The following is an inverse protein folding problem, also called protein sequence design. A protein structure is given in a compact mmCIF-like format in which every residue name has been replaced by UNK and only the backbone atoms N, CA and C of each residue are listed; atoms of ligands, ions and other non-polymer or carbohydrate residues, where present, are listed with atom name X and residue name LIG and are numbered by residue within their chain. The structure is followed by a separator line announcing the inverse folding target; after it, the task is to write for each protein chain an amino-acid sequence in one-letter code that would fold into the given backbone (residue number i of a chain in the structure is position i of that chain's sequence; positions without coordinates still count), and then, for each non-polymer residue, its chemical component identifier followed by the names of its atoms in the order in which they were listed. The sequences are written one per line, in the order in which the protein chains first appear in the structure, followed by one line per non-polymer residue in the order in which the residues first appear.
data_IF_779172469803
#
_entry.id   IF_779172469803
#
_cell.length_a   1.000
_cell.length_b   1.000
_cell.length_c   1.000
_cell.angle_alpha   90.00
_cell.angle_beta   90.00
_cell.angle_gamma   90.00
#
_symmetry.space_group_name_H-M   'P 1'
#
loop_
_entity.id
_entity.type
_entity.pdbx_description
1 polymer ?
#
# COMPACT_ATOMS: atom_id res chain seq x y z
N UNK A 1 -37.54 -6.57 -41.14
CA UNK A 1 -38.00 -5.17 -40.72
C UNK A 1 -37.75 -4.94 -39.66
N UNK A 2 -36.96 -5.10 -38.87
CA UNK A 2 -36.79 -4.85 -37.66
C UNK A 2 -35.80 -3.26 -37.40
N UNK A 3 -36.04 -3.09 -36.99
CA UNK A 3 -35.16 -1.47 -36.63
C UNK A 3 -33.97 -1.58 -35.53
N UNK A 4 -32.50 -1.63 -35.91
CA UNK A 4 -32.07 -1.68 -34.72
C UNK A 4 -31.68 -0.02 -34.57
N UNK A 5 -32.14 0.04 -33.38
CA UNK A 5 -31.48 1.25 -32.39
C UNK A 5 -30.27 1.57 -32.26
N UNK A 6 -29.53 2.43 -33.27
CA UNK A 6 -28.06 2.45 -32.53
C UNK A 6 -28.38 3.76 -31.72
N UNK A 7 -27.42 3.39 -30.62
CA UNK A 7 -27.14 4.06 -29.21
C UNK A 7 -25.97 4.49 -29.97
N UNK A 8 -26.18 6.00 -30.65
CA UNK A 8 -25.31 6.89 -30.56
C UNK A 8 -24.12 7.01 -29.64
N UNK A 9 -23.08 6.47 -29.27
CA UNK A 9 -22.16 6.68 -28.66
C UNK A 9 -21.64 8.49 -28.59
N UNK A 10 -22.35 9.19 -27.58
CA UNK A 10 -22.09 10.66 -27.50
C UNK A 10 -20.83 10.54 -27.50
N UNK A 11 -20.08 10.93 -28.44
CA UNK A 11 -18.40 11.97 -27.82
C UNK A 11 -18.35 12.47 -26.38
N UNK A 12 -17.10 11.99 -25.49
CA UNK A 12 -17.20 12.18 -24.17
C UNK A 12 -16.88 14.08 -24.57
N UNK A 13 -17.98 14.51 -23.66
CA UNK A 13 -18.19 15.70 -23.56
C UNK A 13 -17.47 16.65 -22.43
N UNK A 14 -16.24 17.54 -22.55
CA UNK A 14 -15.84 18.17 -21.41
C UNK A 14 -16.87 18.56 -20.15
N UNK A 15 -17.40 18.22 -19.13
CA UNK A 15 -18.02 18.52 -18.17
C UNK A 15 -17.36 20.10 -18.17
N UNK A 16 -16.67 20.67 -17.64
CA UNK A 16 -16.45 21.68 -18.10
C UNK A 16 -16.58 23.28 -18.45
N UNK A 17 -16.87 22.45 -20.21
CA UNK A 17 -17.02 23.28 -21.25
C UNK A 17 -18.26 23.07 -21.19
N UNK A 18 -19.17 22.51 -21.25
CA UNK A 18 -20.85 23.10 -21.18
C UNK A 18 -21.68 23.96 -20.52
N UNK A 19 -22.65 24.57 -21.16
CA UNK A 19 -23.01 26.24 -20.61
C UNK A 19 -23.52 24.94 -19.27
N UNK A 20 -24.43 26.51 -18.81
CA UNK A 20 -25.06 26.32 -17.46
C UNK A 20 -26.15 25.84 -17.39
N UNK A 21 -26.91 25.74 -18.16
CA UNK A 21 -28.17 24.91 -18.30
C UNK A 21 -27.83 23.49 -18.80
N UNK A 22 -26.88 23.33 -19.65
CA UNK A 22 -26.47 22.38 -19.95
C UNK A 22 -25.94 21.03 -19.36
N UNK A 23 -24.99 21.92 -17.98
CA UNK A 23 -24.83 21.35 -17.01
C UNK A 23 -25.33 21.30 -15.96
N UNK A 24 -26.52 21.83 -15.37
CA UNK A 24 -27.59 21.57 -14.57
C UNK A 24 -28.64 20.72 -15.16
N UNK A 25 -28.93 19.72 -16.17
CA UNK A 25 -29.43 19.08 -16.76
C UNK A 25 -28.88 18.04 -16.42
N UNK A 26 -27.50 18.06 -16.71
CA UNK A 26 -26.40 16.80 -16.49
C UNK A 26 -26.46 16.48 -15.23
N UNK A 27 -26.03 17.44 -14.21
CA UNK A 27 -26.48 17.35 -12.59
C UNK A 27 -27.73 16.47 -11.79
N UNK A 28 -29.08 16.98 -12.86
CA UNK A 28 -30.20 16.49 -12.54
C UNK A 28 -30.77 15.11 -13.03
N UNK A 29 -29.51 14.46 -13.94
CA UNK A 29 -30.00 13.36 -14.75
C UNK A 29 -29.06 12.61 -13.80
N UNK A 30 -27.59 12.63 -12.94
CA UNK A 30 -26.85 12.12 -12.78
C UNK A 30 -27.71 11.87 -10.93
N UNK A 31 -28.30 13.34 -10.61
CA UNK A 31 -28.60 13.21 -9.20
C UNK A 31 -29.69 12.22 -9.27
N UNK A 32 -30.87 12.27 -10.16
CA UNK A 32 -31.85 10.90 -10.02
C UNK A 32 -31.12 9.60 -9.97
N UNK A 33 -29.38 9.50 -11.05
CA UNK A 33 -29.82 7.98 -10.86
C UNK A 33 -28.85 7.67 -9.24
N UNK A 34 -28.12 8.38 -8.84
CA UNK A 34 -27.82 8.52 -7.77
C UNK A 34 -28.95 8.45 -6.29
N UNK A 35 -30.08 9.10 -6.80
CA UNK A 35 -31.21 8.57 -5.42
C UNK A 35 -31.81 7.31 -6.10
N UNK A 36 -31.43 6.66 -7.02
CA UNK A 36 -32.23 5.49 -7.68
C UNK A 36 -30.91 4.16 -6.85
N UNK A 37 -29.84 4.79 -6.86
CA UNK A 37 -28.70 3.38 -6.56
C UNK A 37 -28.62 3.73 -4.93
N UNK A 38 -29.29 5.00 -4.38
CA UNK A 38 -29.14 5.11 -2.90
C UNK A 38 -30.43 4.05 -2.38
N UNK A 39 -31.53 4.42 -3.22
CA UNK A 39 -32.96 3.40 -2.98
C UNK A 39 -32.76 1.71 -3.13
N UNK A 40 -31.48 1.38 -3.67
CA UNK A 40 -31.65 -0.35 -3.80
C UNK A 40 -30.94 -0.45 -2.17
N UNK A 41 -30.20 0.09 -1.58
CA UNK A 41 -29.21 -0.19 -0.23
C UNK A 41 -28.78 -0.92 -0.51
N UNK A 42 -27.99 -1.34 -1.73
CA UNK A 42 -26.88 -2.33 -1.63
C UNK A 42 -25.56 -1.88 -0.81
N UNK A 43 -25.23 -2.60 -0.13
CA UNK A 43 -24.12 -2.21 0.60
C UNK A 43 -22.71 -2.87 -0.20
N UNK A 44 -21.57 -1.96 -0.36
CA UNK A 44 -20.81 -2.04 -1.50
C UNK A 44 -19.49 -2.08 -0.38
N UNK A 45 -18.03 -2.40 -0.34
CA UNK A 45 -16.99 -2.11 0.77
C UNK A 45 -16.07 -2.01 -0.26
N UNK A 46 -15.53 -0.64 -0.48
CA UNK A 46 -13.81 -0.07 -1.22
C UNK A 46 -13.36 0.07 -0.11
N UNK A 47 -13.33 -0.23 1.12
CA UNK A 47 -12.38 1.10 1.86
C UNK A 47 -10.99 -0.09 2.04
N UNK A 48 -10.87 -1.25 2.12
CA UNK A 48 -9.84 -2.05 3.07
C UNK A 48 -9.49 -2.83 1.89
N UNK A 49 -8.28 -2.66 1.38
CA UNK A 49 -7.04 -3.65 0.71
C UNK A 49 -6.62 -4.73 0.93
N UNK A 50 -8.10 -5.86 1.56
CA UNK A 50 -7.89 -7.01 2.09
C UNK A 50 -8.09 -8.38 1.03
N UNK A 51 -7.20 -9.26 1.44
CA UNK A 51 -7.88 -10.50 0.69
C UNK A 51 -8.76 -10.99 0.63
N UNK A 52 -9.75 -11.43 -0.05
CA UNK A 52 -10.84 -11.93 -0.17
C UNK A 52 -11.24 -13.16 0.21
N UNK A 53 -12.40 -13.92 0.57
CA UNK A 53 -12.04 -15.49 1.22
C UNK A 53 -12.02 -16.49 0.08
N UNK A 54 -11.96 -15.72 -1.06
CA UNK A 54 -11.13 -17.11 -2.59
C UNK A 54 -9.77 -17.02 -2.30
N UNK A 55 -9.39 -15.81 -2.26
CA UNK A 55 -7.97 -15.88 -1.97
C UNK A 55 -6.96 -16.40 -0.58
N UNK A 56 -7.57 -15.93 0.38
CA UNK A 56 -7.62 -16.36 1.82
C UNK A 56 -7.35 -18.20 1.80
N UNK A 57 -8.31 -19.04 1.04
CA UNK A 57 -8.90 -20.08 0.77
C UNK A 57 -7.26 -20.84 -0.01
N UNK A 58 -7.01 -20.34 -0.66
CA UNK A 58 -5.45 -20.79 -1.53
C UNK A 58 -4.23 -20.92 -0.43
N UNK A 59 -4.31 -20.39 0.63
CA UNK A 59 -3.78 -20.80 1.70
C UNK A 59 -4.01 -22.06 2.81
N UNK A 60 -5.12 -22.38 2.34
CA UNK A 60 -5.98 -23.24 3.57
C UNK A 60 -5.01 -24.37 4.06
N UNK A 61 -4.00 -24.62 3.16
CA UNK A 61 -3.34 -26.03 3.58
C UNK A 61 -2.23 -25.49 4.78
N UNK A 62 -1.96 -24.77 5.23
CA UNK A 62 -1.04 -24.07 6.38
C UNK A 62 -2.21 -24.37 7.36
N UNK A 63 -3.50 -24.46 7.63
CA UNK A 63 -4.46 -25.31 8.51
C UNK A 63 -3.62 -26.53 8.96
N UNK A 64 -2.98 -27.27 8.33
CA UNK A 64 -2.60 -29.06 8.63
C UNK A 64 -1.42 -29.02 8.01
N UNK A 65 -0.80 -28.17 7.40
CA UNK A 65 0.50 -28.66 7.06
C UNK A 65 1.65 -28.48 8.45
N UNK A 66 1.24 -28.62 9.71
CA UNK A 66 1.87 -29.20 11.32
C UNK A 66 1.05 -29.81 11.90
N UNK A 67 0.30 -30.38 11.76
CA UNK A 67 -0.72 -31.65 12.42
C UNK A 67 0.06 -32.80 13.54
N UNK A 68 1.46 -33.24 13.15
CA UNK A 68 1.33 -34.19 14.05
C UNK A 68 3.18 -33.91 14.63
N UNK A 69 3.38 -34.13 15.76
CA UNK A 69 4.68 -34.15 16.65
C UNK A 69 5.75 -33.79 15.96
N UNK A 70 5.62 -34.88 15.08
CA UNK A 70 6.94 -35.19 14.17
C UNK A 70 7.07 -34.15 13.16
N UNK A 71 5.90 -33.67 12.47
CA UNK A 71 5.87 -32.14 11.70
C UNK A 71 6.83 -31.27 12.18
N UNK A 72 6.53 -30.99 13.64
CA UNK A 72 7.90 -29.77 14.21
C UNK A 72 8.61 -29.77 14.13
N UNK A 73 9.53 -30.55 13.67
CA UNK A 73 10.80 -30.89 13.94
C UNK A 73 11.46 -29.73 12.32
N UNK A 74 12.39 -28.85 12.41
CA UNK A 74 13.16 -28.47 11.23
C UNK A 74 13.80 -29.23 10.41
N UNK A 75 14.46 -29.33 9.69
CA UNK A 75 15.55 -30.44 8.72
C UNK A 75 17.03 -30.48 9.65
N UNK A 76 17.16 -29.36 10.40
CA UNK A 76 18.30 -29.79 11.52
C UNK A 76 18.21 -30.40 12.73
N UNK A 77 17.15 -30.53 12.63
CA UNK A 77 16.51 -31.77 13.95
C UNK A 77 16.51 -30.75 15.06
N UNK A 78 15.71 -29.51 14.99
CA UNK A 78 15.00 -28.79 16.03
C UNK A 78 13.84 -29.07 16.41
N UNK A 79 13.27 -29.10 17.80
CA UNK A 79 11.62 -29.06 18.11
C UNK A 79 10.97 -27.50 17.99
N UNK A 80 10.29 -27.12 16.90
CA UNK A 80 9.39 -25.84 16.98
C UNK A 80 8.77 -25.70 18.00
N UNK A 81 8.12 -26.45 18.62
CA UNK A 81 7.37 -26.43 19.82
C UNK A 81 7.91 -25.92 21.41
N UNK A 82 9.70 -25.54 20.97
CA UNK A 82 10.16 -24.90 22.51
C UNK A 82 10.96 -24.28 22.06
N UNK A 83 11.32 -23.64 22.97
CA UNK A 83 12.82 -22.24 22.94
C UNK A 83 13.80 -23.09 22.27
N UNK A 84 13.98 -22.69 20.63
CA UNK A 84 15.05 -22.96 20.13
C UNK A 84 15.53 -21.81 19.06
N UNK A 85 16.60 -22.04 18.75
CA UNK A 85 16.98 -21.36 17.46
C UNK A 85 17.28 -19.60 17.65
N UNK A 86 17.74 -19.37 16.68
CA UNK A 86 17.61 -17.83 16.31
C UNK A 86 16.94 -16.94 16.59
N UNK A 87 16.89 -15.55 17.41
CA UNK A 87 15.94 -14.71 17.30
C UNK A 87 15.24 -13.85 16.03
N UNK A 88 16.13 -14.29 15.13
CA UNK A 88 16.02 -13.58 13.86
C UNK A 88 14.65 -14.77 12.79
N UNK A 89 14.41 -16.26 13.66
CA UNK A 89 13.59 -17.08 13.27
C UNK A 89 14.12 -18.21 12.10
N UNK A 90 13.41 -19.15 12.15
CA UNK A 90 14.09 -20.19 11.33
C UNK A 90 14.82 -19.54 9.85
N UNK A 91 16.13 -20.57 9.63
CA UNK A 91 16.97 -20.90 8.66
C UNK A 91 16.03 -20.50 7.62
N UNK A 92 15.17 -22.31 7.54
CA UNK A 92 14.47 -22.49 5.89
C UNK A 92 13.67 -21.02 5.66
N UNK A 93 12.70 -20.18 6.50
CA UNK A 93 12.02 -19.43 6.04
C UNK A 93 12.67 -18.18 5.65
N UNK A 94 13.93 -18.18 6.43
CA UNK A 94 14.82 -16.60 5.85
C UNK A 94 15.42 -17.17 4.62
N UNK A 95 15.99 -17.99 4.20
CA UNK A 95 15.84 -18.72 2.70
C UNK A 95 15.01 -18.50 1.85
N UNK A 96 13.51 -19.36 2.28
CA UNK A 96 12.82 -18.80 1.58
C UNK A 96 12.09 -17.80 1.09
N UNK A 97 12.47 -16.48 1.92
CA UNK A 97 11.99 -14.69 1.50
C UNK A 97 13.14 -14.23 0.97
N UNK A 98 14.37 -14.58 1.02
CA UNK A 98 15.76 -13.95 0.57
C UNK A 98 15.83 -13.42 -0.54
N UNK A 99 15.71 -13.68 -1.30
CA UNK A 99 14.86 -13.26 -3.39
C UNK A 99 13.64 -12.23 -3.07
N UNK A 100 12.99 -12.45 -2.74
CA UNK A 100 11.85 -11.64 -2.54
C UNK A 100 12.30 -10.43 -1.60
N UNK A 101 12.95 -10.36 -0.65
CA UNK A 101 13.57 -8.81 0.28
C UNK A 101 15.25 -8.17 -0.39
N UNK A 102 15.38 -9.11 -1.22
CA UNK A 102 17.19 -9.10 -1.95
C UNK A 102 18.05 -8.49 -1.02
N UNK A 103 17.66 -9.63 -0.52
CA UNK A 103 19.27 -9.60 1.28
C UNK A 103 19.66 -11.07 1.23
N UNK A 104 20.78 -11.32 1.70
CA UNK A 104 21.57 -13.25 1.82
C UNK A 104 20.54 -13.58 3.22
N UNK A 105 20.28 -14.69 3.75
CA UNK A 105 19.12 -15.00 4.92
C UNK A 105 20.10 -14.51 6.12
N UNK A 106 21.30 -14.57 5.99
CA UNK A 106 21.99 -14.23 7.58
C UNK A 106 21.68 -12.92 7.44
N UNK A 107 21.12 -11.59 6.87
CA UNK A 107 20.91 -10.48 6.54
C UNK A 107 18.94 -10.20 6.78
N UNK A 108 18.17 -11.58 6.74
CA UNK A 108 16.69 -11.65 6.82
C UNK A 108 16.21 -11.39 8.07
N UNK A 109 15.33 -11.17 8.82
CA UNK A 109 14.65 -11.75 10.28
C UNK A 109 13.59 -12.00 9.81
N UNK A 110 12.55 -13.00 10.36
CA UNK A 110 11.19 -13.32 9.80
C UNK A 110 10.81 -13.08 12.06
N UNK A 111 9.39 -12.30 12.04
CA UNK A 111 8.97 -12.34 13.29
C UNK A 111 7.73 -11.80 13.15
N UNK A 112 7.14 -11.68 14.33
CA UNK A 112 6.07 -11.20 14.17
C UNK A 112 4.95 -11.49 12.98
N UNK A 113 3.13 -11.29 12.93
CA UNK A 113 2.56 -11.49 12.16
C UNK A 113 2.53 -10.54 10.80
N UNK A 114 3.14 -9.47 10.73
CA UNK A 114 2.70 -8.14 10.01
C UNK A 114 4.45 -7.75 9.80
N UNK A 115 4.27 -7.16 8.75
CA UNK A 115 5.07 -5.83 8.43
C UNK A 115 4.89 -4.28 9.10
N UNK A 116 4.00 -4.33 9.37
CA UNK A 116 3.59 -3.07 10.31
C UNK A 116 4.43 -2.82 11.77
N UNK A 117 4.02 -3.76 12.40
CA UNK A 117 5.34 -4.40 13.96
C UNK A 117 6.28 -4.37 13.70
N UNK A 118 6.91 -5.03 12.73
CA UNK A 118 8.40 -4.64 12.80
C UNK A 118 9.01 -3.02 12.43
N UNK A 119 7.90 -2.28 11.34
CA UNK A 119 8.07 -1.22 11.17
C UNK A 119 8.35 -0.17 12.76
N UNK A 120 7.03 -0.29 13.05
CA UNK A 120 6.72 0.19 14.34
C UNK A 120 8.09 -0.48 15.28
N UNK A 121 8.24 -1.24 15.92
CA UNK A 121 9.44 -1.67 16.14
C UNK A 121 10.92 -0.86 16.14
N UNK A 122 11.26 -0.78 14.56
CA UNK A 122 12.58 -0.32 14.26
C UNK A 122 12.31 1.22 14.42
N UNK A 123 11.22 1.73 14.40
CA UNK A 123 10.98 3.12 14.72
C UNK A 123 11.44 3.67 16.19
N UNK A 124 10.50 3.07 17.24
CA UNK A 124 10.56 3.04 18.44
C UNK A 124 12.20 2.57 18.70
N UNK A 125 12.46 1.75 18.34
CA UNK A 125 14.01 1.44 18.93
C UNK A 125 14.99 2.82 18.74
N UNK A 126 14.69 2.67 17.16
CA UNK A 126 15.57 3.99 16.51
C UNK A 126 15.02 5.60 17.90
N UNK A 127 14.03 5.74 18.41
CA UNK A 127 13.26 6.68 18.94
C UNK A 127 14.21 6.58 20.15
N UNK A 128 14.00 5.58 20.53
CA UNK A 128 14.23 5.63 22.19
C UNK A 128 16.18 4.67 22.60
N UNK A 129 16.73 4.50 22.13
CA UNK A 129 17.57 3.91 21.85
C UNK A 129 18.74 3.90 21.05
N UNK A 130 17.94 5.10 19.86
CA UNK A 130 19.26 5.37 18.83
C UNK A 130 18.98 4.70 17.42
N UNK A 131 18.96 4.44 15.76
CA UNK A 131 18.97 3.97 15.06
C UNK A 131 20.28 2.97 14.33
N UNK A 132 21.43 2.84 15.21
CA UNK A 132 22.74 1.90 15.26
C UNK A 132 23.05 1.81 16.91
N UNK A 133 24.22 0.69 16.94
CA UNK A 133 24.71 0.99 18.80
C UNK A 133 25.74 1.78 18.32
N UNK A 134 25.47 2.47 19.89
CA UNK A 134 26.18 3.52 19.89
C UNK A 134 25.42 5.54 20.07
N UNK A 135 24.34 5.27 18.83
CA UNK A 135 23.62 6.46 18.52
C UNK A 135 22.93 6.87 19.54
N UNK A 136 23.12 7.91 19.53
CA UNK A 136 22.19 9.03 20.50
C UNK A 136 21.11 8.64 19.86
N UNK A 137 19.63 8.81 20.83
CA UNK A 137 17.79 8.05 20.91
C UNK A 137 17.59 9.39 19.86
N UNK A 138 17.08 9.26 19.15
CA UNK A 138 16.39 10.38 17.68
C UNK A 138 15.42 11.62 18.76
N UNK A 139 15.05 10.62 19.93
CA UNK A 139 14.29 11.86 20.77
C UNK A 139 15.00 12.97 21.65
N UNK A 140 16.40 12.70 21.61
CA UNK A 140 17.17 13.18 22.54
C UNK A 140 18.17 14.20 21.18
N UNK A 141 17.73 13.90 20.49
CA UNK A 141 18.69 14.70 19.37
C UNK A 141 17.89 16.22 18.73
N UNK A 142 17.33 16.62 18.18
CA UNK A 142 16.03 17.54 17.59
C UNK A 142 14.95 17.41 17.90
N UNK A 143 14.21 18.35 18.12
CA UNK A 143 12.44 18.32 17.90
C UNK A 143 12.11 19.73 17.47
N UNK A 144 10.78 19.45 16.94
CA UNK A 144 10.28 18.29 16.40
C UNK A 144 11.19 17.25 15.46
N UNK A 145 10.95 15.90 16.23
CA UNK A 145 11.84 15.37 14.58
C UNK A 145 10.74 15.03 13.43
N UNK A 146 11.34 14.85 12.51
CA UNK A 146 10.68 14.74 11.18
C UNK A 146 10.40 13.53 10.32
N UNK A 147 9.65 13.17 9.53
CA UNK A 147 9.97 11.95 8.70
C UNK A 147 8.90 12.61 7.84
N UNK A 148 10.13 11.87 6.19
CA UNK A 148 9.13 12.58 4.69
C UNK A 148 8.31 11.38 4.82
N UNK A 149 6.69 11.88 4.00
CA UNK A 149 6.03 11.49 3.35
C UNK A 149 5.31 11.60 2.26
N UNK A 150 5.90 10.53 1.30
CA UNK A 150 5.36 10.62 0.15
C UNK A 150 3.78 10.54 -0.22
N UNK A 151 3.01 11.37 -0.66
CA UNK A 151 1.87 11.25 -0.64
C UNK A 151 1.38 11.95 -1.78
N UNK A 152 0.30 10.99 -2.17
CA UNK A 152 -0.98 10.08 -1.45
C UNK A 152 -0.35 8.96 -1.06
N UNK A 153 -0.27 8.60 0.24
CA UNK A 153 0.80 7.33 0.67
C UNK A 153 -0.42 6.18 1.68
N UNK A 154 0.11 5.54 2.21
CA UNK A 154 -0.52 4.77 3.29
C UNK A 154 -0.78 5.33 4.76
N UNK A 155 -1.77 5.39 5.19
CA UNK A 155 -2.40 5.94 6.02
C UNK A 155 -1.90 5.42 7.46
N UNK A 156 -1.07 3.98 7.82
CA UNK A 156 -1.00 3.74 8.91
C UNK A 156 0.87 4.27 9.39
N UNK A 157 1.50 4.63 8.23
CA UNK A 157 2.49 4.83 8.31
C UNK A 157 2.40 6.43 8.88
N UNK A 158 1.47 7.43 8.45
CA UNK A 158 1.40 8.62 9.24
C UNK A 158 0.57 7.98 10.76
N UNK A 159 -0.37 7.23 10.83
CA UNK A 159 -0.60 7.26 12.50
C UNK A 159 0.42 6.93 13.26
N UNK A 160 1.28 6.08 12.68
CA UNK A 160 2.73 6.11 13.56
C UNK A 160 3.65 7.17 14.07
N UNK A 161 3.39 8.10 13.25
CA UNK A 161 4.39 9.50 13.91
C UNK A 161 3.04 10.47 14.21
N UNK A 162 2.34 10.32 14.04
CA UNK A 162 1.34 10.78 15.10
C UNK A 162 1.66 10.28 16.68
N UNK A 163 1.03 9.16 16.83
CA UNK A 163 1.54 8.29 17.97
C UNK A 163 3.05 8.75 18.87
N UNK A 164 3.77 8.91 18.12
CA UNK A 164 4.89 9.19 18.62
C UNK A 164 5.14 10.77 18.17
N UNK A 165 4.27 11.88 18.02
CA UNK A 165 4.65 12.99 18.13
C UNK A 165 6.04 13.46 16.79
N UNK A 166 6.09 12.62 15.92
CA UNK A 166 7.17 13.28 15.03
C UNK A 166 6.03 14.09 13.55
N UNK A 167 6.90 15.17 13.42
CA UNK A 167 6.30 15.91 12.29
C UNK A 167 6.31 14.86 11.29
N UNK A 168 5.35 14.96 10.08
CA UNK A 168 5.55 14.82 9.14
C UNK A 168 5.31 15.82 8.10
N UNK A 169 6.18 15.79 6.65
CA UNK A 169 6.21 16.49 5.87
C UNK A 169 5.72 15.73 4.69
N UNK A 170 4.65 16.12 3.97
CA UNK A 170 4.37 15.52 2.85
C UNK A 170 5.06 15.86 1.11
N UNK A 171 5.42 14.98 0.44
CA UNK A 171 6.15 15.02 -0.50
C UNK A 171 5.67 14.23 -1.56
N UNK A 172 5.45 15.03 -2.88
CA UNK A 172 4.69 14.71 -3.60
C UNK A 172 5.20 13.57 -4.39
N UNK A 173 4.35 12.73 -5.31
CA UNK A 173 4.71 11.15 -6.11
C UNK A 173 4.93 12.03 -7.23
N UNK A 174 5.38 11.30 -8.14
CA UNK A 174 5.75 11.88 -9.93
C UNK A 174 5.25 10.82 -10.79
N UNK A 175 4.60 9.46 -10.36
CA UNK A 175 4.40 8.14 -10.99
C UNK A 175 6.00 7.40 -11.09
N UNK A 176 7.04 8.32 -11.10
CA UNK A 176 8.02 7.16 -10.65
C UNK A 176 9.02 6.99 -9.34
N UNK A 177 8.07 7.46 -8.49
CA UNK A 177 8.51 7.45 -7.06
C UNK A 177 8.17 9.41 -6.33
N UNK A 178 8.71 9.74 -5.54
CA UNK A 178 8.51 10.68 -4.69
C UNK A 178 9.40 11.82 -5.80
N UNK A 179 8.98 12.79 -5.37
CA UNK A 179 10.01 13.98 -5.99
C UNK A 179 11.42 14.17 -5.06
N UNK A 180 12.28 13.56 -5.93
CA UNK A 180 13.88 13.58 -5.26
C UNK A 180 13.99 14.75 -5.28
N UNK A 181 14.37 15.46 -5.90
CA UNK A 181 14.67 17.17 -5.99
C UNK A 181 14.41 18.00 -4.60
N UNK A 182 13.00 17.62 -4.20
CA UNK A 182 12.49 17.95 -2.71
C UNK A 182 12.95 16.67 -1.65
N UNK A 183 12.36 15.59 -1.85
CA UNK A 183 13.42 14.79 -0.98
C UNK A 183 15.02 15.03 -0.42
N UNK A 184 15.83 15.58 -1.73
CA UNK A 184 17.23 15.70 -1.14
C UNK A 184 17.35 17.40 -0.50
N UNK A 185 16.41 18.14 -1.18
CA UNK A 185 16.39 19.11 -0.15
C UNK A 185 16.05 19.39 1.51
N UNK A 186 15.08 18.58 1.53
CA UNK A 186 14.15 18.26 2.45
C UNK A 186 15.14 17.19 3.56
N UNK A 187 15.75 16.06 3.38
CA UNK A 187 17.01 15.23 3.80
C UNK A 187 17.83 16.21 4.69
N UNK A 188 18.45 17.04 3.91
CA UNK A 188 19.47 17.90 4.39
C UNK A 188 19.65 18.32 5.92
N UNK A 189 18.00 18.19 6.18
CA UNK A 189 17.83 18.94 8.11
C UNK A 189 18.60 17.88 8.42
N UNK A 190 18.98 17.80 9.82
CA UNK A 190 19.09 16.94 10.49
C UNK A 190 18.23 16.18 11.38
N UNK A 191 17.16 17.24 11.09
CA UNK A 191 15.33 17.03 12.07
C UNK A 191 15.22 15.97 11.25
N UNK A 192 15.36 15.59 10.29
CA UNK A 192 14.59 14.56 9.31
C UNK A 192 15.64 13.15 9.24
N UNK A 193 14.98 12.36 9.99
CA UNK A 193 15.09 10.98 10.91
C UNK A 193 14.32 9.78 9.88
N UNK A 194 13.99 10.24 8.92
CA UNK A 194 13.19 8.72 7.87
C UNK A 194 12.19 9.08 7.24
N UNK A 195 12.22 8.30 6.30
CA UNK A 195 11.09 8.42 5.17
C UNK A 195 10.15 7.14 4.69
N UNK A 196 9.07 6.86 4.88
CA UNK A 196 8.38 6.41 4.28
C UNK A 196 8.45 5.85 3.11
N UNK A 197 8.71 4.78 2.17
CA UNK A 197 8.45 4.08 1.28
C UNK A 197 7.40 3.19 1.05
N UNK A 198 6.59 3.31 -0.22
CA UNK A 198 5.86 1.65 -0.61
C UNK A 198 6.50 1.77 -1.97
N UNK A 199 7.62 1.11 -2.17
CA UNK A 199 8.19 1.23 -3.69
C UNK A 199 7.86 0.72 -4.91
N UNK A 200 6.79 -0.69 -4.95
CA UNK A 200 6.17 -1.54 -5.72
C UNK A 200 4.96 -1.05 -5.58
N UNK A 201 4.06 -1.05 -6.74
CA UNK A 201 3.02 -0.43 -6.10
C UNK A 201 2.23 -0.16 -5.04
N UNK A 202 2.85 0.82 -5.36
CA UNK A 202 2.25 1.58 -4.09
C UNK A 202 1.49 2.48 -3.62
N UNK A 203 0.81 1.99 -2.42
CA UNK A 203 -0.81 2.08 -1.97
C UNK A 203 -0.86 4.20 -1.56
N UNK A 204 -1.85 4.39 -2.14
CA UNK A 204 -2.59 3.91 -3.31
C UNK A 204 -2.30 3.83 -4.80
N UNK A 205 -1.39 4.71 -5.23
CA UNK A 205 -1.44 5.30 -6.42
C UNK A 205 -0.77 3.98 -7.70
N UNK A 206 -0.16 2.53 -7.17
CA UNK A 206 -0.05 1.33 -7.79
C UNK A 206 1.16 1.82 -8.65
N UNK A 207 2.81 3.25 -8.14
CA UNK A 207 3.05 3.07 -8.62
C UNK A 207 4.34 2.63 -8.67
N UNK A 208 5.42 2.66 -9.09
CA UNK A 208 6.93 1.76 -8.90
C UNK A 208 7.74 2.54 -9.00
N UNK A 209 9.08 2.55 -8.01
CA UNK A 209 9.63 3.71 -7.85
C UNK A 209 10.94 3.46 -9.18
N UNK A 210 11.51 4.06 -9.75
CA UNK A 210 12.56 4.16 -10.95
C UNK A 210 13.75 3.91 -10.31
N UNK A 211 14.36 3.59 -11.17
CA UNK A 211 16.01 2.88 -11.10
C UNK A 211 16.82 4.41 -10.96
N UNK A 212 16.14 5.45 -11.56
CA UNK A 212 16.80 6.63 -10.78
C UNK A 212 16.55 7.14 -8.87
N UNK A 213 15.14 6.35 -9.12
CA UNK A 213 14.84 7.32 -8.14
C UNK A 213 15.22 6.49 -6.93
N UNK A 214 15.54 5.13 -6.56
CA UNK A 214 16.46 3.97 -6.24
C UNK A 214 18.17 4.66 -5.67
N UNK A 215 18.49 5.16 -7.08
CA UNK A 215 20.01 5.28 -6.80
C UNK A 215 20.13 7.08 -5.91
N UNK A 216 19.24 7.32 -6.15
CA UNK A 216 18.77 9.16 -5.82
C UNK A 216 19.02 9.10 -4.30
N UNK A 217 17.76 8.20 -3.72
CA UNK A 217 17.69 7.79 -2.28
C UNK A 217 19.15 7.02 -1.70
N UNK A 218 19.62 6.64 -2.51
CA UNK A 218 20.77 5.48 -1.83
C UNK A 218 22.00 6.65 -1.53
N UNK A 219 22.27 7.24 -2.62
CA UNK A 219 23.29 8.65 -2.40
C UNK A 219 22.67 9.94 -2.11
N UNK A 220 21.81 10.36 -1.53
CA UNK A 220 21.55 11.49 -1.43
C UNK A 220 22.13 11.82 0.27
N UNK A 221 22.69 13.24 0.15
CA UNK A 221 23.15 13.79 1.66
C UNK A 221 22.03 13.43 2.52
N UNK A 222 22.03 12.88 3.71
CA UNK A 222 21.07 12.47 5.05
C UNK A 222 21.94 12.73 6.30
N UNK A 223 20.98 13.03 7.34
CA UNK A 223 21.64 12.44 8.36
C UNK A 223 22.82 11.15 8.47
N UNK A 224 23.98 10.65 9.06
CA UNK A 224 23.85 9.46 9.46
C UNK A 224 22.78 8.29 10.06
N UNK A 225 22.26 8.82 10.99
CA UNK A 225 20.70 8.02 11.58
C UNK A 225 19.66 8.23 10.92
N UNK A 226 19.67 8.38 9.50
CA UNK A 226 18.80 8.67 8.55
C UNK A 226 18.36 7.09 8.30
N UNK A 227 16.68 6.87 8.12
CA UNK A 227 16.62 5.26 7.43
C UNK A 227 15.67 5.61 6.34
N UNK A 228 15.52 4.63 5.54
CA UNK A 228 14.63 4.01 4.53
C UNK A 228 13.85 3.28 5.37
N UNK A 229 12.23 3.76 5.25
CA UNK A 229 11.58 2.49 5.96
C UNK A 229 10.54 2.00 4.20
N UNK A 230 11.54 1.33 4.13
CA UNK A 230 11.10 0.11 2.84
C UNK A 230 9.94 -0.71 2.83
N UNK A 231 8.95 -0.08 2.70
CA UNK A 231 7.77 -1.11 3.08
C UNK A 231 7.54 -1.34 1.51
N UNK A 232 8.05 -2.71 1.21
CA UNK A 232 7.92 -3.92 0.32
C UNK A 232 6.93 -4.35 -0.06
N UNK A 233 5.60 -4.41 0.68
CA UNK A 233 4.32 -4.86 0.94
C UNK A 233 3.39 -5.87 -0.55
N UNK A 234 3.83 -5.60 -1.41
CA UNK A 234 3.58 -5.57 -3.11
C UNK A 234 4.44 -6.42 -3.97
N UNK A 235 5.82 -6.65 -2.96
CA UNK A 235 6.90 -7.39 -4.23
C UNK A 235 6.46 -8.05 -5.11
N UNK A 236 6.15 -9.10 -4.43
CA UNK A 236 5.17 -10.26 -5.49
C UNK A 236 3.41 -10.38 -6.14
N UNK A 237 3.00 -8.64 -5.89
CA UNK A 237 1.54 -8.75 -5.98
C UNK A 237 1.32 -7.70 -7.61
N UNK A 238 1.63 -8.96 -8.33
CA UNK A 238 1.29 -8.19 -10.02
C UNK A 238 -0.03 -8.43 -10.56
N UNK A 239 -0.70 -8.06 -11.27
CA UNK A 239 -2.15 -7.76 -11.72
C UNK A 239 -1.74 -8.14 -12.96
N UNK A 240 -0.86 -8.09 -13.72
CA UNK A 240 -0.34 -8.42 -15.12
C UNK A 240 0.55 -9.55 -14.99
N UNK A 241 0.39 -9.72 -16.53
CA UNK A 241 1.60 -10.95 -16.57
C UNK A 241 3.25 -10.55 -16.78
N UNK A 242 3.39 -9.39 -16.40
CA UNK A 242 4.63 -8.99 -16.51
C UNK A 242 4.72 -8.02 -14.99
N UNK A 243 5.98 -8.02 -14.26
CA UNK A 243 6.24 -7.61 -13.23
C UNK A 243 7.21 -6.28 -13.16
N UNK A 244 6.34 -5.35 -12.40
CA UNK A 244 7.35 -4.03 -12.51
C UNK A 244 8.87 -4.51 -12.34
N UNK A 245 10.02 -3.91 -12.67
CA UNK A 245 11.28 -3.87 -12.20
C UNK A 245 11.64 -2.95 -10.90
N UNK A 246 12.35 -3.38 -9.64
CA UNK A 246 12.78 -2.48 -8.95
C UNK A 246 13.84 -3.25 -8.45
N UNK A 247 14.69 -1.86 -8.65
CA UNK A 247 16.20 -2.22 -7.96
C UNK A 247 16.04 -2.58 -6.39
N UNK A 248 17.27 -3.27 -6.05
CA UNK A 248 17.58 -3.90 -4.88
C UNK A 248 18.03 -2.30 -4.08
N UNK A 249 17.61 -1.97 -3.03
CA UNK A 249 18.06 -0.66 -2.49
C UNK A 249 18.87 -0.76 -1.67
N UNK A 250 19.04 -2.05 -0.97
CA UNK A 250 20.29 -2.35 -0.25
C UNK A 250 21.72 -2.78 -0.77
N UNK A 251 21.88 -2.95 -2.25
CA UNK A 251 22.16 -3.28 -2.75
C UNK A 251 22.89 -1.56 -3.14
N UNK A 252 21.99 -0.43 -3.48
CA UNK A 252 22.03 0.73 -4.41
C UNK A 252 22.51 1.57 -3.12
N UNK A 253 22.10 1.34 -1.93
CA UNK A 253 22.88 1.72 -0.58
C UNK A 253 24.04 1.61 -0.39
N UNK A 254 24.48 -0.18 -0.56
CA UNK A 254 25.80 0.05 0.11
C UNK A 254 27.27 0.06 -1.26
N UNK A 255 26.68 0.59 -1.99
CA UNK A 255 27.53 0.82 -3.96
C UNK A 255 27.24 2.30 -3.64
N UNK A 256 26.29 2.78 -2.56
CA UNK A 256 26.99 4.58 -2.12
C UNK A 256 27.81 4.83 -1.23
N UNK A 257 28.05 3.95 -0.24
CA UNK A 257 29.21 3.75 1.32
C UNK A 257 27.77 4.53 2.10
N UNK A 258 26.25 4.24 2.15
CA UNK A 258 25.58 4.23 2.99
C UNK A 258 24.81 2.74 3.37
N UNK A 259 25.31 1.60 3.69
CA UNK A 259 25.20 0.11 3.46
C UNK A 259 23.94 0.06 4.29
N UNK A 260 23.89 0.99 5.73
CA UNK A 260 22.98 1.12 7.28
C UNK A 260 22.25 1.94 6.68
N UNK A 261 21.36 2.13 5.33
CA UNK A 261 20.43 3.65 5.26
C UNK A 261 19.13 2.95 5.17
N UNK A 262 18.71 1.39 4.56
CA UNK A 262 17.39 1.27 4.42
C UNK A 262 17.30 0.02 5.02
N UNK A 263 15.71 -0.24 5.69
CA UNK A 263 15.35 -0.86 6.58
C UNK A 263 13.70 -1.68 5.74
N UNK A 264 14.33 -2.57 4.62
CA UNK A 264 13.14 -3.64 3.74
C UNK A 264 12.21 -4.46 4.82
N UNK A 265 10.94 -4.17 4.50
CA UNK A 265 10.19 -4.65 5.06
C UNK A 265 9.15 -5.31 4.01
N UNK A 266 8.75 -6.67 4.58
CA UNK A 266 7.65 -7.73 3.87
C UNK A 266 7.15 -8.29 4.69
N UNK A 267 5.58 -8.82 4.05
CA UNK A 267 4.84 -9.74 5.00
C UNK A 267 3.90 -10.56 4.23
N UNK A 268 3.63 -11.31 4.28
CA UNK A 268 2.76 -12.28 4.30
C UNK A 268 1.44 -12.61 4.43
N UNK A 269 0.78 -11.16 4.74
CA UNK A 269 -0.48 -11.10 5.20
C UNK A 269 -1.69 -10.82 3.99
N UNK A 270 -0.77 -10.66 2.82
CA UNK A 270 -1.52 -10.36 1.27
C UNK A 270 -1.23 -11.82 0.56
N UNK A 271 -0.41 -12.63 0.48
CA UNK A 271 0.04 -13.75 0.24
C UNK A 271 -0.84 -15.02 0.87
N UNK A 272 -0.62 -15.32 1.85
CA UNK A 272 -1.25 -16.25 2.92
C UNK A 272 -2.76 -15.78 3.66
N UNK A 273 -2.04 -15.49 4.78
CA UNK A 273 -3.66 -15.50 5.77
C UNK A 273 -3.29 -13.75 6.51
N UNK A 274 -3.77 -13.15 6.45
CA UNK A 274 -3.51 -11.50 6.81
C UNK A 274 -3.25 -11.54 8.45
N UNK A 275 -4.13 -12.71 9.61
CA UNK A 275 -3.97 -12.42 10.63
C UNK A 275 -3.01 -13.19 11.32
N UNK A 276 -2.40 -14.48 10.69
CA UNK A 276 -1.47 -15.53 10.88
C UNK A 276 -0.95 -15.35 9.56
N UNK A 277 -0.08 -14.78 9.24
CA UNK A 277 0.82 -14.09 8.26
C UNK A 277 2.47 -14.26 9.16
N UNK A 278 3.50 -13.71 8.34
CA UNK A 278 4.80 -13.39 8.85
C UNK A 278 5.17 -12.06 8.51
N UNK A 279 5.63 -11.34 9.26
CA UNK A 279 6.11 -10.11 8.86
C UNK A 279 8.10 -10.37 8.61
N UNK A 280 8.39 -9.66 8.03
CA UNK A 280 9.69 -9.97 7.40
C UNK A 280 10.43 -8.32 7.76
N UNK A 281 11.99 -8.30 7.76
CA UNK A 281 13.22 -7.07 7.83
C UNK A 281 14.32 -8.06 7.30
N UNK A 282 14.59 -7.09 5.96
CA UNK A 282 15.90 -7.24 5.57
C UNK A 282 16.81 -5.95 5.59
N UNK A 283 17.86 -6.33 6.40
CA UNK A 283 18.63 -5.02 6.15
C UNK A 283 20.32 -5.39 6.36
N UNK A 284 20.97 -4.46 6.39
CA UNK A 284 22.84 -4.44 6.53
C UNK A 284 22.56 -5.71 7.88
N UNK A 285 24.15 -6.09 7.92
CA UNK A 285 24.67 -6.82 9.01
C UNK A 285 24.56 -6.32 10.31
N UNK A 286 25.33 -4.28 10.32
CA UNK A 286 24.75 -4.12 11.63
C UNK A 286 23.78 -3.56 11.90
N UNK A 287 22.59 -3.05 10.98
CA UNK A 287 21.77 -2.87 11.32
C UNK A 287 20.34 -4.04 11.96
N UNK A 288 20.83 -5.40 11.67
CA UNK A 288 20.41 -6.88 11.68
C UNK A 288 20.77 -6.80 13.38
N UNK A 289 22.44 -6.51 13.07
CA UNK A 289 22.66 -6.87 14.94
C UNK A 289 21.88 -5.97 16.03
N UNK A 290 21.73 -4.77 15.55
CA UNK A 290 21.01 -3.74 16.03
C UNK A 290 20.04 -3.88 16.39
N UNK A 291 19.07 -4.04 15.20
CA UNK A 291 17.23 -4.58 15.64
C UNK A 291 17.20 -5.92 16.50
N UNK A 292 17.97 -6.85 16.41
CA UNK A 292 17.96 -8.45 17.52
C UNK A 292 18.08 -8.39 18.58
N UNK A 293 19.59 -6.94 18.64
CA UNK A 293 19.61 -7.41 20.29
C UNK A 293 18.33 -6.53 21.08
N UNK A 294 17.51 -5.47 20.91
CA UNK A 294 16.44 -4.73 21.14
C UNK A 294 15.33 -6.01 20.84
N UNK A 295 15.08 -6.40 20.00
CA UNK A 295 14.20 -7.67 20.30
C UNK A 295 13.85 -8.74 21.06
N UNK A 296 15.35 -8.88 21.23
CA UNK A 296 15.72 -9.78 22.43
C UNK A 296 15.32 -9.39 23.66
N UNK A 297 15.08 -8.46 23.87
CA UNK A 297 14.11 -8.20 25.36
C UNK A 297 12.91 -8.32 25.36
N UNK A 298 12.49 -7.70 24.15
CA UNK A 298 10.93 -7.96 23.63
C UNK A 298 10.20 -9.46 23.86
N UNK A 299 10.63 -10.26 23.43
CA UNK A 299 10.35 -11.72 23.22
C UNK A 299 11.68 -12.79 23.03
N UNK A 300 11.57 -13.97 23.57
CA UNK A 300 12.76 -15.11 23.36
C UNK A 300 12.80 -15.19 21.89
N UNK A 301 11.66 -15.45 21.16
CA UNK A 301 11.88 -15.90 19.79
C UNK A 301 10.49 -15.66 19.38
N UNK A 302 10.56 -15.71 17.98
CA UNK A 302 9.01 -15.90 16.95
C UNK A 302 8.38 -16.63 16.99
N UNK A 303 7.07 -17.02 16.41
CA UNK A 303 6.32 -18.85 16.78
C UNK A 303 6.92 -18.88 15.44
N UNK A 304 7.66 -20.35 15.70
CA UNK A 304 8.40 -21.32 14.82
C UNK A 304 7.44 -22.23 14.63
N UNK A 305 6.34 -22.29 14.39
CA UNK A 305 5.52 -23.42 13.98
C UNK A 305 4.54 -22.77 12.82
N UNK A 306 4.48 -21.15 13.20
CA UNK A 306 3.67 -20.86 11.63
C UNK A 306 5.01 -20.55 10.67
N UNK A 307 6.29 -20.26 10.83
CA UNK A 307 6.93 -20.18 10.37
C UNK A 307 7.08 -21.70 9.23
N UNK A 308 7.83 -23.19 9.53
CA UNK A 308 7.42 -23.85 9.47
C UNK A 308 5.86 -24.29 8.42
N UNK A 309 5.18 -23.97 8.91
CA UNK A 309 3.86 -23.76 8.02
C UNK A 309 4.07 -23.17 6.78
N UNK A 310 4.88 -22.02 6.60
CA UNK A 310 4.77 -21.26 5.61
C UNK A 310 5.71 -21.62 4.16
N UNK A 311 7.12 -22.57 5.23
CA UNK A 311 7.90 -23.30 4.59
C UNK A 311 7.41 -24.74 4.31
N UNK A 312 6.57 -25.04 4.92
CA UNK A 312 6.03 -26.83 4.17
C UNK A 312 5.16 -26.48 2.68
N UNK A 313 4.45 -25.09 2.79
CA UNK A 313 3.54 -25.20 2.04
C UNK A 313 3.60 -24.48 0.86
N UNK A 314 4.44 -23.06 0.86
CA UNK A 314 5.19 -22.30 0.07
C UNK A 314 6.90 -22.92 -0.93
N UNK A 315 7.30 -23.53 0.08
CA UNK A 315 8.77 -24.26 -0.46
C UNK A 315 9.77 -23.99 -0.92
N UNK A 316 9.31 -23.21 -2.29
CA UNK A 316 10.34 -22.36 -2.68
C UNK A 316 9.67 -21.04 -3.33
N UNK A 317 10.93 -20.26 -3.94
CA UNK A 317 10.89 -19.44 -4.97
C UNK A 317 9.53 -19.85 -5.79
N UNK A 318 9.34 -20.69 -6.75
CA UNK A 318 8.93 -20.91 -7.64
C UNK A 318 7.57 -21.50 -7.02
N UNK A 319 7.27 -22.21 -5.83
CA UNK A 319 6.06 -22.01 -4.90
C UNK A 319 5.45 -20.87 -4.76
N UNK A 320 6.43 -20.03 -3.96
CA UNK A 320 5.89 -18.12 -4.08
C UNK A 320 5.08 -17.84 -5.56
N UNK A 321 6.05 -18.00 -6.31
CA UNK A 321 5.52 -17.80 -7.77
C UNK A 321 4.41 -18.05 -8.06
N UNK A 322 4.13 -19.52 -8.06
CA UNK A 322 3.18 -20.61 -8.50
C UNK A 322 1.53 -19.85 -7.63
N UNK A 323 1.73 -19.87 -6.45
CA UNK A 323 0.54 -19.33 -5.10
C UNK A 323 0.60 -18.02 -5.51
N UNK A 324 1.60 -17.27 -6.18
CA UNK A 324 0.88 -15.84 -6.36
C UNK A 324 0.37 -15.25 -7.95
N UNK A 325 0.17 -16.42 -8.86
CA UNK A 325 -0.26 -16.29 -10.12
C UNK A 325 -1.81 -16.51 -9.80
N UNK A 326 -2.07 -17.54 -8.69
CA UNK A 326 -3.57 -18.18 -8.16
C UNK A 326 -4.16 -16.79 -8.04
N UNK A 327 -3.11 -16.01 -6.85
CA UNK A 327 -3.82 -14.44 -6.77
C UNK A 327 -3.95 -13.71 -7.66
N UNK A 328 -3.54 -13.65 -8.62
CA UNK A 328 -3.18 -12.68 -9.49
C UNK A 328 -4.74 -12.73 -10.67
N UNK A 329 -5.54 -14.46 -10.78
CA UNK A 329 -6.12 -14.87 -11.33
C UNK A 329 -7.56 -14.27 -11.16
N UNK A 330 -7.82 -14.66 -9.32
CA UNK A 330 -8.51 -13.57 -8.76
C UNK A 330 -8.92 -11.98 -8.36
N UNK A 331 -7.58 -11.46 -8.47
CA UNK A 331 -7.80 -10.12 -8.79
C UNK A 331 -8.04 -9.25 -10.06
N UNK A 332 -7.08 -9.72 -10.60
CA UNK A 332 -7.13 -8.84 -12.19
C UNK A 332 -8.99 -8.91 -13.00
N UNK A 333 -9.51 -9.59 -12.85
CA UNK A 333 -11.33 -9.04 -13.10
C UNK A 333 -11.73 -8.24 -12.57
N UNK A 334 -11.02 -7.83 -11.15
CA UNK A 334 -11.76 -6.89 -9.95
C UNK A 334 -10.71 -5.94 -10.58
N UNK A 335 -9.93 -5.43 -10.76
CA UNK A 335 -9.13 -4.31 -11.52
C UNK A 335 -9.96 -3.96 -12.85
N UNK A 336 -9.66 -4.82 -13.58
CA UNK A 336 -10.29 -4.68 -15.08
C UNK A 336 -11.90 -4.49 -14.82
N UNK A 337 -12.96 -4.44 -14.11
CA UNK A 337 -13.63 -4.13 -13.63
C UNK A 337 -14.33 -2.48 -13.47
N UNK A 338 -13.02 -2.51 -12.62
CA UNK A 338 -12.68 -0.79 -12.08
C UNK A 338 -12.47 0.21 -13.56
N UNK A 339 -11.52 -0.24 -14.05
CA UNK A 339 -10.90 0.32 -15.34
C UNK A 339 -12.01 0.46 -16.47
N UNK A 340 -12.87 -0.36 -16.81
CA UNK A 340 -13.88 -0.49 -17.64
C UNK A 340 -14.65 0.89 -17.54
N UNK A 341 -15.47 0.73 -16.27
CA UNK A 341 -16.42 1.52 -15.86
C UNK A 341 -16.13 2.80 -15.97
N UNK A 342 -14.77 3.40 -14.87
CA UNK A 342 -14.02 4.23 -14.63
C UNK A 342 -14.29 5.07 -16.15
N UNK A 343 -13.35 4.15 -17.30
CA UNK A 343 -13.08 4.79 -19.12
C UNK A 343 -14.55 5.07 -19.28
N UNK A 344 -15.64 4.40 -19.27
CA UNK A 344 -17.03 4.46 -19.69
C UNK A 344 -17.49 5.95 -19.09
N UNK A 345 -17.61 5.75 -18.16
CA UNK A 345 -18.62 6.93 -16.90
C UNK A 345 -17.55 8.45 -16.99
N UNK A 346 -16.48 8.32 -17.10
CA UNK A 346 -15.47 9.36 -16.08
C UNK A 346 -14.95 9.69 -17.63
N UNK A 347 -14.01 8.79 -18.15
CA UNK A 347 -13.29 9.21 -19.32
C UNK A 347 -14.07 10.17 -20.29
N UNK A 348 -13.24 11.18 -20.81
CA UNK A 348 -12.97 12.38 -21.96
C UNK A 348 -13.99 13.56 -20.98
N UNK A 349 -14.28 13.47 -19.54
CA UNK A 349 -15.15 14.41 -18.92
C UNK A 349 -14.72 15.39 -18.46
N UNK A 350 -13.15 15.48 -18.06
CA UNK A 350 -12.40 16.03 -17.51
C UNK A 350 -12.23 16.53 -16.02
N UNK A 351 -12.64 16.04 -15.48
CA UNK A 351 -13.08 16.29 -14.34
C UNK A 351 -12.58 15.14 -13.24
N UNK A 352 -11.89 14.01 -13.59
CA UNK A 352 -11.47 12.85 -13.22
C UNK A 352 -10.15 12.31 -13.73
N UNK A 353 -9.16 11.68 -12.81
CA UNK A 353 -8.12 10.81 -13.88
C UNK A 353 -7.89 9.93 -12.15
N UNK A 354 -7.09 8.58 -12.74
CA UNK A 354 -6.91 7.16 -12.17
C UNK A 354 -5.85 6.70 -12.54
N UNK A 355 -5.52 5.84 -11.60
CA UNK A 355 -4.23 4.92 -12.09
C UNK A 355 -4.80 3.93 -12.48
N UNK A 356 -4.05 3.32 -13.46
CA UNK A 356 -4.14 1.63 -13.64
C UNK A 356 -2.79 1.08 -13.44
N UNK A 357 -3.06 0.41 -11.98
CA UNK A 357 -2.11 -0.42 -11.92
C UNK A 357 -1.58 -1.77 -12.21
N UNK A 358 -0.42 -1.74 -12.59
CA UNK A 358 -0.02 -3.09 -12.77
C UNK A 358 0.40 -4.19 -12.13
N UNK A 359 -0.05 -4.05 -10.68
CA UNK A 359 0.15 -4.67 -8.98
C UNK A 359 -0.69 -3.84 -8.10
N UNK A 360 -0.71 -4.71 -6.96
CA UNK A 360 -1.25 -4.43 -5.82
C UNK A 360 -2.25 -4.01 -5.57
N UNK A 361 -2.98 -3.42 -4.73
CA UNK A 361 -4.21 -3.75 -4.20
C UNK A 361 -4.82 -2.46 -4.39
N UNK A 362 -4.89 -1.56 -5.00
CA UNK A 362 -5.09 -0.34 -4.79
C UNK A 362 -5.71 0.29 -6.47
N UNK A 363 -6.39 1.73 -6.33
CA UNK A 363 -6.72 2.19 -7.46
C UNK A 363 -6.80 3.49 -7.03
N UNK A 364 -5.94 4.51 -7.77
CA UNK A 364 -6.10 6.04 -6.94
C UNK A 364 -7.31 6.82 -7.77
N UNK A 365 -7.86 7.39 -7.42
CA UNK A 365 -8.69 8.49 -8.09
C UNK A 365 -8.49 10.04 -7.93
N UNK A 366 -8.04 10.58 -8.64
CA UNK A 366 -8.30 12.22 -8.48
C UNK A 366 -9.36 12.57 -8.82
N UNK A 367 -10.20 13.58 -8.47
CA UNK A 367 -11.23 14.29 -8.70
C UNK A 367 -10.86 15.71 -8.95
N UNK A 368 -11.74 17.06 -8.96
CA UNK A 368 -11.98 18.50 -8.86
C UNK A 368 -11.48 18.45 -7.54
N UNK A 369 -10.81 19.79 -7.53
CA UNK A 369 -10.19 20.37 -6.18
C UNK A 369 -11.64 20.45 -5.50
N UNK A 370 -11.43 20.66 -4.02
CA UNK A 370 -12.41 20.53 -3.24
C UNK A 370 -13.84 19.78 -3.55
N UNK A 371 -13.26 18.26 -4.16
CA UNK A 371 -14.58 17.46 -3.90
C UNK A 371 -14.64 16.46 -3.58
N UNK A 372 -14.06 15.99 -3.43
CA UNK A 372 -12.74 14.45 -2.90
C UNK A 372 -14.14 14.13 -1.35
N UNK A 373 -14.11 15.09 -0.58
CA UNK A 373 -14.99 14.86 0.72
C UNK A 373 -16.61 14.84 0.54
N UNK A 374 -16.98 15.53 -0.31
CA UNK A 374 -18.01 15.24 -1.01
C UNK A 374 -18.35 14.42 -1.91
N UNK A 375 -17.32 13.72 -2.90
CA UNK A 375 -18.05 12.39 -3.24
C UNK A 375 -18.01 11.19 -2.15
N UNK A 376 -16.86 11.33 -1.02
CA UNK A 376 -16.87 9.95 -0.19
C UNK A 376 -18.39 10.30 0.43
N UNK A 377 -18.81 11.33 0.78
CA UNK A 377 -20.15 11.55 1.59
C UNK A 377 -21.26 11.10 1.00
N UNK A 378 -21.19 11.48 -0.74
CA UNK A 378 -22.44 10.59 -0.97
C UNK A 378 -22.41 9.00 -1.47
N UNK A 379 -20.65 8.44 -1.52
CA UNK A 379 -20.71 7.22 -1.40
C UNK A 379 -21.30 6.76 -0.17
N UNK A 380 -21.15 6.89 1.00
CA UNK A 380 -21.51 6.60 2.23
C UNK A 380 -22.97 6.79 2.42
N UNK A 381 -23.52 7.33 1.42
CA UNK A 381 -25.23 7.79 1.12
C UNK A 381 -25.70 6.25 0.19
N UNK A 382 -24.97 6.31 -0.86
CA UNK A 382 -25.30 5.23 -1.68
C UNK A 382 -24.92 3.88 -1.20
N UNK A 383 -24.61 3.74 0.02
CA UNK A 383 -23.80 2.53 0.70
C UNK A 383 -22.98 1.81 0.78
N UNK A 384 -21.82 2.90 -0.38
CA UNK A 384 -20.20 2.20 -0.15
C UNK A 384 -19.78 2.87 0.72
N UNK A 385 -18.90 1.71 1.49
CA UNK A 385 -18.03 2.19 2.17
C UNK A 385 -16.63 2.23 1.85
N UNK A 386 -16.06 3.62 2.19
CA UNK A 386 -14.63 4.09 1.36
C UNK A 386 -14.16 4.60 2.37
N UNK A 387 -12.39 4.68 2.23
CA UNK A 387 -11.62 5.41 3.49
C UNK A 387 -12.09 6.69 2.83
N UNK A 388 -12.13 7.50 4.27
CA UNK A 388 -12.14 9.12 4.73
C UNK A 388 -11.72 9.54 3.58
N UNK A 389 -11.75 10.92 2.99
CA UNK A 389 -10.75 11.51 2.02
C UNK A 389 -9.90 12.09 2.58
N UNK A 390 -8.86 12.28 2.32
CA UNK A 390 -7.42 13.05 3.06
C UNK A 390 -6.65 11.65 3.33
N UNK A 391 -7.02 10.85 4.11
CA UNK A 391 -6.35 9.80 4.88
C UNK A 391 -4.96 9.42 4.07
N UNK A 392 -5.50 9.41 2.84
CA UNK A 392 -3.86 8.95 1.82
C UNK A 392 -2.67 10.49 2.41
N UNK A 393 -2.97 11.01 3.24
CA UNK A 393 -2.15 12.29 3.09
C UNK A 393 -1.76 12.44 4.56
N UNK A 394 -1.01 13.09 5.14
CA UNK A 394 0.12 13.22 6.83
C UNK A 394 -1.32 13.71 7.05
N UNK A 395 -1.86 13.88 9.01
CA UNK A 395 -2.64 14.10 9.49
C UNK A 395 -4.40 14.25 8.93
N UNK A 396 -4.32 13.50 7.99
CA UNK A 396 -5.49 13.15 7.41
C UNK A 396 -5.56 14.63 6.05
N UNK A 397 -5.07 14.99 5.80
CA UNK A 397 -5.59 16.52 5.25
C UNK A 397 -4.84 16.54 3.71
N UNK A 398 -5.68 16.00 2.72
CA UNK A 398 -5.51 16.24 1.23
C UNK A 398 -5.41 17.97 0.86
N UNK A 399 -4.54 18.51 0.80
CA UNK A 399 -4.51 20.05 0.66
C UNK A 399 -4.95 20.35 -0.57
N UNK A 400 -5.62 19.72 -1.35
CA UNK A 400 -6.38 19.74 -2.65
C UNK A 400 -7.97 18.93 -2.73
N UNK A 401 -7.93 18.43 -1.31
CA UNK A 401 -9.22 18.06 -1.19
C UNK A 401 -9.82 16.75 -2.74
N UNK A 402 -8.64 15.88 -3.08
CA UNK A 402 -8.78 15.74 -4.80
C UNK A 402 -8.93 13.66 -4.48
N UNK A 403 -7.79 13.60 -3.67
CA UNK A 403 -8.09 11.98 -3.81
C UNK A 403 -8.68 11.53 -3.08
N UNK A 404 -8.60 10.12 -3.78
CA UNK A 404 -10.25 9.15 -3.48
C UNK A 404 -8.63 7.83 -3.33
N UNK A 405 -8.91 6.94 -2.65
CA UNK A 405 -8.15 5.74 -2.40
C UNK A 405 -9.47 4.58 -2.77
N UNK A 406 -9.53 3.53 -3.61
CA UNK A 406 -10.34 2.31 -3.75
C UNK A 406 -9.46 1.28 -3.73
N UNK A 407 -10.12 0.35 -3.25
CA UNK A 407 -9.82 -0.89 -2.77
C UNK A 407 -10.55 -2.41 -3.00
N UNK A 408 -10.36 -2.80 -4.65
CA UNK A 408 -11.66 -3.26 -5.45
C UNK A 408 -11.18 -4.99 -5.12
N UNK A 409 -10.27 -5.13 -4.09
CA UNK A 409 -9.32 -6.71 -3.82
C UNK A 409 -10.75 -7.56 -2.99
N UNK A 410 -11.31 -7.43 -2.46
CA UNK A 410 -12.30 -7.85 -1.61
C UNK A 410 -13.65 -8.40 -1.96
N UNK A 411 -14.92 -7.41 -2.48
CA UNK A 411 -15.79 -7.65 -3.30
C UNK A 411 -15.79 -8.16 -4.26
N UNK A 412 -16.65 -9.74 -4.72
CA UNK A 412 -16.28 -10.41 -5.96
C UNK A 412 -16.80 -9.32 -7.34
N UNK A 413 -16.46 -9.47 -8.11
CA UNK A 413 -15.76 -8.74 -9.82
C UNK A 413 -16.84 -8.38 -10.07
N UNK A 414 -17.87 -8.61 -10.22
CA UNK A 414 -19.81 -8.11 -10.36
C UNK A 414 -20.54 -6.62 -9.37
N UNK A 415 -19.98 -7.14 -7.90
CA UNK A 415 -19.99 -6.17 -7.11
C UNK A 415 -19.02 -5.14 -7.41
N UNK A 416 -17.91 -5.16 -7.57
CA UNK A 416 -16.91 -4.13 -7.81
C UNK A 416 -17.46 -3.35 -8.95
N UNK A 417 -18.06 -3.88 -10.10
CA UNK A 417 -18.99 -3.09 -11.73
C UNK A 417 -19.78 -2.39 -10.81
N UNK A 418 -20.35 -2.98 -10.01
CA UNK A 418 -21.73 -2.05 -9.48
C UNK A 418 -21.13 -1.35 -8.59
N UNK A 419 -20.24 -0.82 -7.57
CA UNK A 419 -20.19 -0.30 -7.10
C UNK A 419 -18.94 0.61 -7.73
N UNK A 420 -18.38 0.33 -8.93
CA UNK A 420 -17.55 1.31 -9.62
C UNK A 420 -18.06 2.54 -10.14
N UNK A 421 -19.42 1.85 -10.66
CA UNK A 421 -20.49 2.55 -11.38
C UNK A 421 -21.08 3.58 -10.19
N UNK A 422 -21.49 3.46 -9.39
CA UNK A 422 -21.88 4.14 -8.02
C UNK A 422 -21.44 4.85 -7.62
N UNK A 423 -20.06 4.45 -7.62
CA UNK A 423 -19.05 5.66 -7.22
C UNK A 423 -18.84 6.78 -8.37
N UNK A 424 -18.69 6.81 -9.53
CA UNK A 424 -18.48 7.17 -10.57
C UNK A 424 -19.85 8.46 -10.71
N UNK A 425 -20.90 7.40 -10.57
CA UNK A 425 -22.07 8.78 -9.97
C UNK A 425 -21.86 9.57 -8.78
N UNK A 426 -21.31 9.49 -7.70
CA UNK A 426 -21.13 10.22 -6.96
C UNK A 426 -20.18 11.13 -7.57
N UNK A 427 -19.10 10.57 -8.19
CA UNK A 427 -18.19 11.95 -8.74
C UNK A 427 -18.54 12.93 -9.12
N UNK A 428 -19.75 12.29 -10.32
CA UNK A 428 -20.21 13.18 -11.64
C UNK A 428 -21.65 14.00 -10.52
N UNK A 429 -22.14 13.88 -9.51
CA UNK A 429 -22.92 14.53 -8.71
C UNK A 429 -21.90 15.77 -8.04
N UNK A 430 -20.88 15.52 -7.55
CA UNK A 430 -20.04 16.00 -6.55
C UNK A 430 -19.51 17.39 -7.32
N UNK A 431 -18.75 17.04 -8.73
CA UNK A 431 -18.27 17.70 -9.68
C UNK A 431 -18.98 19.00 -10.46
N UNK A 432 -19.79 18.60 -10.70
CA UNK A 432 -21.17 19.16 -11.68
C UNK A 432 -22.06 20.25 -10.40
N UNK A 433 -22.12 19.64 -9.21
CA UNK A 433 -22.37 20.47 -8.24
C UNK A 433 -21.52 21.55 -7.87
N UNK A 434 -20.19 21.22 -7.85
CA UNK A 434 -19.00 22.42 -7.63
C UNK A 434 -18.90 23.62 -9.27
N UNK A 435 -18.91 22.63 -10.40
CA UNK A 435 -19.09 23.70 -11.35
C UNK A 435 -19.78 24.48 -11.60
N UNK A 436 -21.10 24.40 -10.59
CA UNK A 436 -22.38 25.18 -10.90
C UNK A 436 -22.39 26.25 -9.48
N UNK A 437 -21.54 25.74 -8.96
CA UNK A 437 -21.55 26.43 -7.73
C UNK A 437 -20.20 27.49 -8.39
N UNK A 438 -19.06 27.38 -8.74
CA UNK A 438 -17.93 27.93 -9.29
C UNK A 438 -18.61 29.47 -10.54
N UNK A 439 -20.08 28.90 -11.10
CA UNK A 439 -20.12 30.45 -11.58
C UNK A 439 -21.56 30.54 -10.76
N UNK A 440 -21.75 30.75 -9.89
CA UNK A 440 -22.51 31.35 -9.08
C UNK A 440 -23.90 30.80 -9.15
N UNK A 441 -23.95 29.49 -9.18
CA UNK A 441 -25.47 28.92 -9.68
C UNK A 441 -25.49 28.11 -8.27
N UNK A 442 -26.13 28.34 -7.31
CA UNK A 442 -27.30 27.36 -5.78
C UNK A 442 -27.33 26.58 -6.21
N UNK A 443 -26.73 25.46 -5.87
CA UNK A 443 -26.98 24.57 -6.12
C UNK A 443 -27.82 23.23 -6.25
#
# INVERSE_FOLDING_TARGET
MTQSDGAASAEPRELVRLSTDALREFRDRERARYEAIKARATPFNLARGKPATEQVALANQLLTAVATPEQCWTEDGNDCRNYYGSPQGLIEVRRLFAAMLGAPPEQVLVANNSSLALMHDALVYALLTGASDGAAPWRDQHRPIRFLCPSPGYDRHFQICEQYGIDMIAVPLTGAGPDMDEVERLAADPAVKGMWCVPKYSNPTGETYSSETVARLARMGAAGDFRLFWDNAYAVHDLTGRSDRLDNVLDACAAAGNPDRALVFGSTSKITFAQAGLGMLATSAANMRWFVSRQSTRTIGPDKLNQLRHVLVLRDDAGISAHMEQQRRLLEPKFAAVQEVFKARLGGTGIAAWTRPRGGYFVSLDVLDACAQRVVALAKGAGIEMVPAGRTFPYGRDPRDRNIRIAPSFPPADEVRAAADALATCVLVATSERLLADRGVNA
#
